data_IF_079527928082
#
_entry.id   IF_079527928082
#
_cell.length_a   1.000
_cell.length_b   1.000
_cell.length_c   1.000
_cell.angle_alpha   90.00
_cell.angle_beta   90.00
_cell.angle_gamma   90.00
#
_symmetry.space_group_name_H-M   'P 1'
#
loop_
_entity.id
_entity.type
_entity.pdbx_description
1 polymer ?
#
# COMPACT_ATOMS: atom_id res chain seq x y z
N UNK A 1 0.44 1.48 -21.46
CA UNK A 1 2.25 1.93 -20.57
C UNK A 1 2.38 2.99 -20.65
N UNK A 2 1.74 4.15 -22.19
CA UNK A 2 1.86 5.78 -22.07
C UNK A 2 0.94 6.49 -21.32
N UNK A 3 -0.03 5.59 -20.97
CA UNK A 3 -1.10 6.37 -20.05
C UNK A 3 -0.78 6.53 -18.77
N UNK A 4 0.08 5.75 -17.79
CA UNK A 4 0.44 5.52 -16.44
C UNK A 4 1.34 6.65 -16.39
N UNK A 5 2.33 6.95 -17.15
CA UNK A 5 3.24 8.30 -17.10
C UNK A 5 2.43 9.53 -16.70
N UNK A 6 1.48 9.60 -17.69
CA UNK A 6 1.03 11.10 -17.74
C UNK A 6 0.38 11.45 -16.35
N UNK A 7 -0.23 10.52 -15.68
CA UNK A 7 -0.89 11.17 -14.55
C UNK A 7 0.02 11.03 -12.88
N UNK A 8 1.31 10.96 -13.35
CA UNK A 8 1.92 10.43 -11.69
C UNK A 8 2.70 12.18 -11.64
N UNK A 9 1.63 12.77 -10.57
CA UNK A 9 2.44 14.25 -9.74
C UNK A 9 3.60 14.02 -8.53
N UNK A 10 4.86 14.59 -9.68
CA UNK A 10 5.93 14.01 -8.90
C UNK A 10 5.96 14.76 -7.54
N UNK A 11 4.82 15.79 -7.16
CA UNK A 11 4.80 16.10 -5.50
C UNK A 11 4.24 14.85 -4.56
N UNK A 12 2.86 14.62 -4.99
CA UNK A 12 2.78 13.25 -4.71
C UNK A 12 3.34 12.23 -4.62
N UNK A 13 4.30 12.22 -5.28
CA UNK A 13 5.60 10.62 -4.96
C UNK A 13 6.49 10.96 -4.31
N UNK A 14 7.01 12.34 -4.47
CA UNK A 14 7.53 12.68 -2.65
C UNK A 14 7.37 12.49 -1.24
N UNK A 15 5.51 13.09 -1.07
CA UNK A 15 4.93 12.82 -0.29
C UNK A 15 4.84 11.72 0.25
N UNK A 16 4.53 10.77 -0.77
CA UNK A 16 4.21 9.07 -0.34
C UNK A 16 5.68 8.71 0.33
N UNK A 17 6.63 8.76 -0.40
CA UNK A 17 8.13 8.75 -0.03
C UNK A 17 8.61 8.99 1.49
N UNK A 18 8.11 9.91 1.73
CA UNK A 18 8.01 10.49 3.27
C UNK A 18 7.31 10.19 3.95
N UNK A 19 5.95 10.22 3.80
CA UNK A 19 5.51 8.98 4.61
C UNK A 19 6.08 7.45 4.65
N UNK A 20 6.28 6.74 3.56
CA UNK A 20 6.95 5.76 3.82
C UNK A 20 8.17 5.39 4.37
N UNK A 21 8.72 6.37 4.57
CA UNK A 21 10.00 6.26 5.73
C UNK A 21 9.83 6.68 7.02
N UNK A 22 8.72 7.62 7.49
CA UNK A 22 8.63 7.84 8.61
C UNK A 22 7.89 6.76 9.68
N UNK A 23 7.63 5.66 8.91
CA UNK A 23 6.66 4.78 9.06
C UNK A 23 7.47 3.46 9.85
N UNK A 24 6.86 2.35 10.71
CA UNK A 24 7.21 1.53 11.18
C UNK A 24 6.40 0.30 10.55
N UNK A 25 5.83 0.19 9.97
CA UNK A 25 5.08 -0.84 9.26
C UNK A 25 3.51 -0.38 8.22
N UNK A 26 4.06 -0.63 7.21
CA UNK A 26 2.84 -0.16 5.71
C UNK A 26 2.39 -1.77 5.55
N UNK A 27 0.95 -1.05 5.82
CA UNK A 27 0.07 -1.48 5.61
C UNK A 27 -0.61 -1.72 3.86
N UNK A 28 -1.11 -2.80 3.07
CA UNK A 28 -1.53 -2.87 1.68
C UNK A 28 -2.61 -3.41 1.88
N UNK A 29 -3.16 -2.66 1.17
CA UNK A 29 -5.22 -3.05 1.26
C UNK A 29 -5.48 -2.60 -0.37
N UNK A 30 -6.64 -4.07 -0.84
CA UNK A 30 -7.19 -4.22 -1.67
C UNK A 30 -8.20 -5.00 -1.57
N UNK A 31 -9.24 -5.14 -2.36
CA UNK A 31 -10.28 -5.97 -2.31
C UNK A 31 -10.15 -6.33 -3.77
N UNK A 32 -10.79 -7.88 -3.98
CA UNK A 32 -10.51 -8.31 -5.94
C UNK A 32 -9.68 -8.09 -6.53
N UNK A 33 -9.43 -7.98 -7.66
CA UNK A 33 -8.47 -7.75 -8.31
C UNK A 33 -7.52 -7.00 -7.82
N UNK A 34 -7.99 -5.27 -7.03
CA UNK A 34 -6.92 -4.87 -6.64
C UNK A 34 -6.06 -5.45 -5.44
N UNK A 35 -6.07 -6.80 -5.01
CA UNK A 35 -5.56 -7.03 -3.96
C UNK A 35 -4.39 -8.09 -4.07
N UNK A 36 -4.51 -7.99 -5.59
CA UNK A 36 -2.98 -8.46 -6.59
C UNK A 36 -2.01 -7.69 -6.80
N UNK A 37 -2.44 -6.27 -6.79
CA UNK A 37 -1.74 -4.96 -6.75
C UNK A 37 -1.05 -4.72 -5.24
N UNK A 38 -2.02 -5.36 -4.09
CA UNK A 38 -1.27 -5.14 -2.84
C UNK A 38 -0.43 -5.85 -2.55
N UNK A 39 -0.66 -7.41 -3.00
CA UNK A 39 0.71 -8.35 -2.45
C UNK A 39 1.82 -8.30 -3.16
N UNK A 40 1.62 -7.53 -4.71
CA UNK A 40 2.57 -7.37 -5.99
C UNK A 40 3.34 -6.43 -4.45
N UNK A 41 2.76 -4.71 -4.09
CA UNK A 41 3.57 -3.88 -3.40
C UNK A 41 4.14 -4.69 -2.49
N UNK A 42 3.74 -4.91 -1.46
CA UNK A 42 4.07 -5.97 -0.07
C UNK A 42 5.21 -6.64 -0.74
N UNK A 43 5.66 -7.08 -1.99
CA UNK A 43 6.63 -8.40 -2.08
C UNK A 43 7.68 -7.28 -2.65
N UNK A 44 7.05 -6.39 -2.91
CA UNK A 44 8.32 -5.26 -3.78
C UNK A 44 9.17 -4.61 -2.42
N UNK A 45 7.97 -4.17 -1.71
CA UNK A 45 8.55 -3.18 -0.39
C UNK A 45 9.20 -4.57 0.46
N UNK A 46 8.85 -5.97 1.03
CA UNK A 46 9.88 -6.69 1.74
C UNK A 46 11.49 -6.82 0.96
N UNK A 47 11.03 -6.77 -0.13
CA UNK A 47 12.41 -7.30 -0.76
C UNK A 47 13.40 -5.95 -0.68
N UNK A 48 13.07 -4.58 -0.03
CA UNK A 48 14.13 -3.92 0.21
C UNK A 48 13.92 -3.29 1.61
N UNK A 49 13.37 -4.35 2.56
CA UNK A 49 13.98 -3.93 3.97
C UNK A 49 12.55 -3.53 4.60
N UNK A 50 11.47 -3.46 3.88
CA UNK A 50 10.56 -2.84 4.77
C UNK A 50 9.67 -3.45 5.37
N UNK A 51 8.92 -3.30 6.53
CA UNK A 51 8.32 -4.40 7.43
C UNK A 51 6.74 -3.88 6.86
N UNK A 52 6.46 -4.46 6.05
CA UNK A 52 4.90 -4.34 5.47
C UNK A 52 4.24 -6.38 5.73
N UNK A 53 3.00 -5.30 5.60
CA UNK A 53 1.69 -6.32 5.51
C UNK A 53 0.54 -6.13 4.45
N UNK A 54 0.03 -7.53 3.93
CA UNK A 54 -1.20 -7.06 2.58
C UNK A 54 -2.00 -8.72 3.25
N UNK A 55 -3.62 -8.64 3.29
CA UNK A 55 -4.22 -9.79 3.54
C UNK A 55 -5.10 -10.12 2.43
N UNK A 56 -5.16 -11.12 2.21
CA UNK A 56 -6.09 -11.66 0.76
C UNK A 56 -7.29 -11.27 1.33
N UNK A 57 -7.73 -12.28 2.67
CA UNK A 57 -8.76 -12.02 2.73
C UNK A 57 -9.83 -10.29 3.73
N UNK A 58 -10.74 -10.09 3.02
CA UNK A 58 -11.46 -8.95 4.17
C UNK A 58 -11.68 -8.78 5.33
N UNK A 59 -12.01 -9.83 5.77
CA UNK A 59 -11.64 -9.85 7.37
C UNK A 59 -10.58 -9.46 8.30
N UNK A 60 -10.01 -10.45 7.69
CA UNK A 60 -8.24 -10.09 8.08
C UNK A 60 -7.57 -8.54 7.82
N UNK A 61 -8.26 -8.08 6.52
CA UNK A 61 -7.36 -6.70 6.42
C UNK A 61 -8.33 -5.61 7.29
N UNK A 62 -9.59 -6.03 7.47
CA UNK A 62 -10.29 -5.12 8.86
C UNK A 62 -9.92 -5.24 9.93
N UNK A 63 -9.59 -6.27 10.38
CA UNK A 63 -9.24 -6.43 11.77
C UNK A 63 -7.65 -5.99 11.81
N UNK A 64 -6.74 -5.95 10.61
CA UNK A 64 -5.38 -5.46 10.78
C UNK A 64 -5.68 -3.93 10.90
N UNK A 65 -6.68 -2.94 10.01
CA UNK A 65 -6.70 -1.56 9.99
C UNK A 65 -7.17 -1.40 11.40
N UNK A 66 -8.22 -2.23 12.50
CA UNK A 66 -8.63 -2.03 13.05
C UNK A 66 -7.48 -1.84 14.53
N UNK A 67 -6.30 -2.53 14.29
CA UNK A 67 -5.10 -2.59 15.28
C UNK A 67 -4.02 -2.13 14.99
N UNK A 68 -4.03 -0.94 13.58
CA UNK A 68 -3.31 -0.12 13.27
C UNK A 68 -2.64 1.14 13.98
N UNK A 69 -1.78 1.50 14.38
CA UNK A 69 -1.28 2.49 14.88
C UNK A 69 -0.93 3.78 14.30
N UNK A 70 -0.85 4.98 15.54
CA UNK A 70 -0.65 6.28 14.62
C UNK A 70 1.22 5.90 13.98
N UNK A 71 1.72 5.27 14.33
CA UNK A 71 2.88 4.89 13.98
C UNK A 71 3.06 4.08 12.41
N UNK A 72 2.05 3.31 11.93
CA UNK A 72 1.61 2.45 10.66
C UNK A 72 1.28 3.74 9.59
N UNK A 73 1.32 2.68 8.73
CA UNK A 73 0.94 3.23 6.92
C UNK A 73 0.02 2.81 6.63
N UNK A 74 -1.52 3.08 6.15
CA UNK A 74 -2.31 2.46 5.21
C UNK A 74 -1.71 2.87 3.69
N UNK A 75 -1.69 1.63 2.83
CA UNK A 75 -2.10 2.33 1.38
C UNK A 75 -2.92 1.43 0.44
N UNK A 76 -4.10 1.90 0.45
CA UNK A 76 -5.22 1.83 -0.21
C UNK A 76 -5.35 1.13 -2.00
N UNK A 77 -5.22 0.19 -2.71
CA UNK A 77 -5.74 -0.15 -3.43
C UNK A 77 -6.98 -0.07 -4.77
N UNK A 78 -7.40 0.89 -5.00
CA UNK A 78 -8.82 0.60 -5.54
C UNK A 78 -9.05 1.07 -7.23
N UNK A 79 -9.40 0.18 -7.76
CA UNK A 79 -9.48 0.50 -9.17
C UNK A 79 -10.95 0.78 -9.65
N UNK A 80 -11.63 1.84 -9.97
CA UNK A 80 -13.15 2.33 -10.21
C UNK A 80 -13.08 2.16 -11.82
N UNK A 81 -13.17 1.21 -12.26
CA UNK A 81 -13.59 1.71 -13.96
C UNK A 81 -14.54 1.89 -14.37
#
# INVERSE_FOLDING_TARGET
>A
MEDTSRTLDPDSVKAAIVLINNKKKIYFFGIGESNNSAIDARNKFVRIGLNTMAASDTHMQLMEASLMTPDDLAIGFSLSA
#
